data_IF_692473522829
#
_entry.id   IF_692473522829
#
_cell.length_a   1.000
_cell.length_b   1.000
_cell.length_c   1.000
_cell.angle_alpha   90.00
_cell.angle_beta   90.00
_cell.angle_gamma   90.00
#
_symmetry.space_group_name_H-M   'P 1'
#
loop_
_entity.id
_entity.type
_entity.pdbx_description
1 polymer ?
#
# COMPACT_ATOMS: atom_id res chain seq x y z
N UNK A 1 63.40 8.59 -19.33
CA UNK A 1 62.99 7.09 -19.37
C UNK A 1 63.08 6.24 -17.90
N UNK A 2 62.56 6.30 -17.45
CA UNK A 2 60.59 5.72 -17.31
C UNK A 2 60.43 6.43 -16.17
N UNK A 3 59.33 7.31 -15.95
CA UNK A 3 58.70 7.82 -15.21
C UNK A 3 57.86 6.46 -13.89
N UNK A 4 58.15 6.59 -12.28
CA UNK A 4 57.14 5.67 -11.80
C UNK A 4 56.02 5.97 -11.63
N UNK A 5 55.23 5.49 -12.55
CA UNK A 5 53.46 5.67 -12.26
C UNK A 5 52.95 4.93 -10.97
N UNK A 6 52.68 5.89 -10.28
CA UNK A 6 51.79 5.94 -8.90
C UNK A 6 50.69 5.01 -9.06
N UNK A 7 50.41 3.59 -8.43
CA UNK A 7 49.47 2.57 -8.71
C UNK A 7 48.11 3.49 -8.09
N UNK A 8 47.16 4.28 -8.99
CA UNK A 8 45.83 4.66 -8.67
C UNK A 8 44.85 3.22 -7.80
N UNK A 9 44.96 3.35 -6.56
CA UNK A 9 43.97 2.06 -5.90
C UNK A 9 42.40 2.23 -6.65
N UNK A 10 42.07 1.46 -7.78
CA UNK A 10 41.03 1.52 -8.40
C UNK A 10 40.21 0.67 -7.28
N UNK A 11 39.37 1.16 -6.54
CA UNK A 11 38.25 1.37 -5.58
C UNK A 11 36.89 0.54 -5.95
N UNK A 12 36.61 -0.44 -6.13
CA UNK A 12 35.66 -1.54 -6.56
C UNK A 12 34.92 -1.24 -5.76
N UNK A 13 34.08 0.07 -6.11
CA UNK A 13 32.45 -0.04 -5.02
C UNK A 13 31.79 -0.63 -5.99
N UNK A 14 31.74 -2.11 -4.84
CA UNK A 14 30.45 -2.95 -5.79
C UNK A 14 28.98 -2.45 -5.13
N UNK A 15 28.19 -1.90 -5.71
CA UNK A 15 27.20 -1.44 -5.36
C UNK A 15 26.37 -2.40 -5.47
N UNK A 16 25.87 -2.71 -4.54
CA UNK A 16 25.42 -3.48 -3.82
C UNK A 16 23.66 -3.21 -4.55
N UNK A 17 23.46 -3.63 -5.54
CA UNK A 17 22.29 -3.69 -6.72
C UNK A 17 21.13 -4.84 -5.89
N UNK A 18 21.09 -4.48 -4.46
CA UNK A 18 19.48 -5.32 -4.05
C UNK A 18 18.38 -4.55 -4.19
N UNK A 19 18.44 -4.31 -5.90
CA UNK A 19 16.84 -3.92 -6.79
C UNK A 19 16.26 -5.12 -6.44
N UNK A 20 15.52 -5.77 -4.99
CA UNK A 20 14.25 -6.36 -5.41
C UNK A 20 13.23 -6.43 -6.01
N UNK A 21 13.73 -6.80 -7.19
CA UNK A 21 11.98 -7.30 -7.83
C UNK A 21 11.22 -7.76 -7.37
N UNK A 22 9.96 -6.91 -6.62
CA UNK A 22 8.89 -7.25 -5.99
C UNK A 22 7.86 -8.40 -7.01
N UNK A 23 7.93 -7.81 -7.98
CA UNK A 23 6.78 -9.15 -8.97
C UNK A 23 6.51 -10.58 -8.70
N UNK A 24 5.68 -10.81 -8.22
CA UNK A 24 5.14 -12.36 -8.25
C UNK A 24 5.65 -12.78 -6.72
N UNK A 25 5.85 -11.94 -5.48
CA UNK A 25 5.78 -12.52 -4.26
C UNK A 25 4.49 -12.78 -3.51
N UNK A 26 3.32 -12.15 -4.33
CA UNK A 26 1.63 -12.63 -4.02
C UNK A 26 1.17 -13.45 -5.33
N UNK A 27 0.30 -14.52 -4.80
CA UNK A 27 -0.15 -15.07 -5.62
C UNK A 27 -1.89 -14.79 -6.29
N UNK A 28 -2.17 -15.41 -7.12
CA UNK A 28 -3.53 -14.92 -7.72
C UNK A 28 -4.60 -16.10 -6.88
N UNK A 29 -5.76 -15.32 -6.39
CA UNK A 29 -6.30 -16.37 -5.37
C UNK A 29 -7.71 -17.49 -6.62
N UNK A 30 -7.87 -18.38 -5.94
CA UNK A 30 -8.11 -18.90 -6.77
C UNK A 30 -9.83 -19.08 -6.75
N UNK A 31 -10.23 -18.45 -5.87
CA UNK A 31 -11.27 -17.52 -6.03
C UNK A 31 -11.27 -16.08 -6.01
N UNK A 32 -12.00 -15.48 -7.36
CA UNK A 32 -11.88 -14.17 -7.68
C UNK A 32 -12.84 -13.65 -6.90
N UNK A 33 -13.95 -13.78 -6.47
CA UNK A 33 -15.86 -13.48 -5.90
C UNK A 33 -15.04 -12.86 -4.40
N UNK A 34 -15.04 -11.44 -4.19
CA UNK A 34 -15.07 -11.11 -2.89
C UNK A 34 -16.08 -11.13 -1.70
N UNK A 35 -16.01 -12.48 -0.71
CA UNK A 35 -17.36 -12.45 0.06
C UNK A 35 -17.26 -11.11 0.46
N UNK A 36 -18.26 -10.79 0.70
CA UNK A 36 -19.00 -9.79 1.64
C UNK A 36 -18.37 -10.03 3.50
N UNK A 37 -18.21 -8.75 3.83
CA UNK A 37 -17.92 -8.60 5.13
C UNK A 37 -18.93 -9.71 5.79
N UNK A 38 -18.40 -10.72 6.90
CA UNK A 38 -19.33 -11.49 7.45
C UNK A 38 -20.05 -10.34 8.53
N UNK A 39 -21.11 -10.97 9.02
CA UNK A 39 -21.92 -10.33 10.02
C UNK A 39 -21.47 -9.59 11.26
N UNK A 40 -20.14 -10.26 11.65
CA UNK A 40 -19.32 -9.97 12.43
C UNK A 40 -17.83 -9.33 12.35
N UNK A 41 -17.60 -8.70 11.50
CA UNK A 41 -16.28 -8.05 10.35
C UNK A 41 -17.06 -7.50 9.28
N UNK A 42 -15.67 -6.39 8.93
CA UNK A 42 -15.84 -5.66 7.76
C UNK A 42 -14.61 -5.90 7.22
N UNK A 43 -14.70 -5.89 5.58
CA UNK A 43 -13.48 -5.97 4.92
C UNK A 43 -13.36 -4.71 4.24
N UNK A 44 -12.22 -4.81 4.02
CA UNK A 44 -11.57 -3.27 3.10
C UNK A 44 -10.70 -4.00 1.94
N UNK A 45 -10.74 -3.34 0.58
CA UNK A 45 -10.11 -4.10 -0.33
C UNK A 45 -9.38 -2.56 -0.62
N UNK A 46 -7.86 -3.16 -0.78
CA UNK A 46 -6.88 -2.19 -0.89
C UNK A 46 -6.26 -2.52 -2.94
N UNK A 47 -6.71 -1.46 -3.70
CA UNK A 47 -6.92 -1.88 -5.33
C UNK A 47 -5.51 -1.08 -6.33
N UNK A 48 -5.10 -1.69 -7.23
CA UNK A 48 -4.83 -0.56 -7.57
C UNK A 48 -4.63 -1.31 -8.95
N UNK A 49 -4.68 0.10 -9.85
CA UNK A 49 -4.11 -0.28 -11.05
C UNK A 49 -4.29 1.37 -12.01
N UNK A 50 -2.75 1.56 -12.47
CA UNK A 50 -1.94 2.78 -12.55
C UNK A 50 -0.13 2.40 -13.51
N UNK A 51 -0.25 2.72 -14.73
CA UNK A 51 0.67 2.87 -15.66
C UNK A 51 2.01 3.36 -14.46
N UNK A 52 1.80 4.65 -13.68
CA UNK A 52 3.14 4.93 -13.03
C UNK A 52 3.37 4.21 -12.14
N UNK A 53 4.62 3.83 -11.68
CA UNK A 53 5.36 2.75 -11.13
C UNK A 53 4.77 1.42 -11.25
N UNK A 54 4.09 0.63 -12.26
CA UNK A 54 3.64 -0.07 -12.67
C UNK A 54 4.52 -1.43 -11.88
N UNK A 55 5.95 -1.38 -12.03
CA UNK A 55 7.02 -2.21 -11.96
C UNK A 55 7.27 -2.27 -10.23
N UNK A 56 6.62 -1.61 -9.25
CA UNK A 56 6.80 -1.61 -8.00
C UNK A 56 5.38 -1.86 -6.97
N UNK A 57 5.54 -2.43 -6.09
CA UNK A 57 4.87 -3.08 -5.20
C UNK A 57 4.68 -1.87 -4.19
N UNK A 58 3.32 -1.82 -4.21
CA UNK A 58 2.96 -1.00 -2.86
C UNK A 58 2.76 -2.28 -1.79
N UNK A 59 3.46 -2.05 -0.80
CA UNK A 59 3.46 -2.56 0.61
C UNK A 59 2.63 -1.80 1.63
N UNK A 60 1.38 -3.24 1.88
CA UNK A 60 0.06 -2.22 2.91
C UNK A 60 0.20 -3.12 4.10
N UNK A 61 0.33 -2.39 5.27
CA UNK A 61 0.54 -2.52 6.89
C UNK A 61 -1.17 -2.59 7.51
N UNK A 62 -1.34 -2.86 8.08
CA UNK A 62 -2.23 -2.42 9.38
C UNK A 62 -1.24 -2.25 10.56
N UNK A 63 -1.49 -0.53 11.59
CA UNK A 63 -1.21 -0.44 12.67
C UNK A 63 -1.82 -1.02 13.85
N UNK A 64 -0.68 -1.62 14.41
CA UNK A 64 -1.59 -2.66 15.60
C UNK A 64 -0.66 -1.93 16.95
N UNK A 65 -0.88 -1.28 17.51
CA UNK A 65 -0.13 -0.82 18.85
C UNK A 65 1.20 -0.17 18.92
N UNK A 66 1.05 0.67 17.64
CA UNK A 66 2.43 1.46 16.94
C UNK A 66 3.39 0.80 16.25
N UNK A 67 3.04 -0.88 15.70
CA UNK A 67 3.66 -1.59 15.34
C UNK A 67 2.59 -1.81 13.67
N UNK A 68 3.67 -1.47 12.63
CA UNK A 68 3.49 -2.08 10.92
C UNK A 68 3.23 -3.66 10.98
N UNK A 69 1.67 -3.84 11.05
CA UNK A 69 1.37 -5.66 10.84
C UNK A 69 1.12 -6.03 9.20
N UNK A 70 2.12 -6.72 8.72
CA UNK A 70 1.65 -6.95 6.90
C UNK A 70 0.73 -7.31 7.01
N UNK A 71 -0.02 -6.82 5.85
CA UNK A 71 -1.04 -7.39 4.91
C UNK A 71 -0.80 -7.63 3.43
N UNK A 72 -0.33 -7.37 2.71
CA UNK A 72 0.04 -7.57 2.05
C UNK A 72 0.68 -6.80 0.55
N UNK A 73 1.17 -7.25 -0.42
CA UNK A 73 1.52 -6.42 -1.59
C UNK A 73 0.43 -5.96 -2.29
N UNK A 74 0.19 -5.03 -3.32
CA UNK A 74 -0.85 -4.36 -4.11
C UNK A 74 0.67 -4.20 -5.53
N UNK A 75 0.47 -5.02 -6.54
CA UNK A 75 0.87 -4.82 -7.62
C UNK A 75 0.13 -3.95 -8.79
N UNK A 76 0.69 -3.39 -9.57
CA UNK A 76 -0.46 -3.46 -10.80
C UNK A 76 -1.55 -4.53 -11.47
N UNK A 77 -2.68 -3.75 -11.27
CA UNK A 77 -3.46 -4.64 -11.90
C UNK A 77 -4.11 -5.52 -10.75
N UNK A 78 -3.93 -4.90 -9.65
CA UNK A 78 -3.98 -5.96 -8.49
C UNK A 78 -5.11 -5.01 -7.49
N UNK A 79 -5.69 -6.40 -6.18
CA UNK A 79 -6.40 -6.05 -5.36
C UNK A 79 -6.29 -7.29 -3.71
N UNK A 80 -6.13 -6.29 -2.64
CA UNK A 80 -5.77 -7.50 -1.51
C UNK A 80 -7.28 -7.35 -0.91
N UNK A 81 -8.05 -8.32 0.07
CA UNK A 81 -9.24 -8.12 0.88
C UNK A 81 -8.77 -8.58 2.31
N UNK A 82 -8.88 -7.77 3.32
CA UNK A 82 -8.25 -7.95 4.59
C UNK A 82 -9.56 -7.51 5.47
N UNK A 83 -9.62 -9.02 6.15
CA UNK A 83 -10.77 -8.74 7.32
C UNK A 83 -10.46 -7.87 8.25
N UNK A 84 -11.22 -7.12 9.12
CA UNK A 84 -10.94 -6.14 9.97
C UNK A 84 -12.28 -6.33 11.16
N UNK A 85 -11.27 -5.97 12.18
CA UNK A 85 -13.06 -6.05 13.28
C UNK A 85 -14.11 -4.26 12.95
N UNK A 86 -14.99 -4.84 13.16
CA UNK A 86 -15.72 -3.31 13.40
C UNK A 86 -14.93 -2.49 14.05
N UNK A 87 -14.88 -0.69 13.74
CA UNK A 87 -14.05 0.05 14.77
C UNK A 87 -13.19 0.90 14.07
N UNK A 88 -12.17 1.79 14.97
CA UNK A 88 -11.24 2.12 14.04
C UNK A 88 -9.97 1.73 13.60
N UNK A 89 -9.40 1.77 12.59
CA UNK A 89 -8.10 1.51 12.04
C UNK A 89 -7.76 2.59 11.43
N UNK A 90 -6.29 2.22 11.80
CA UNK A 90 -5.08 2.89 10.95
C UNK A 90 -4.26 1.89 10.01
N UNK A 91 -4.18 2.90 8.92
CA UNK A 91 -3.13 1.86 7.68
C UNK A 91 -2.33 2.67 7.05
N UNK A 92 -1.05 1.92 6.96
CA UNK A 92 0.20 2.44 5.98
C UNK A 92 0.61 1.95 4.61
N UNK A 93 0.58 2.43 3.92
CA UNK A 93 1.36 2.35 2.49
C UNK A 93 2.89 2.43 2.59
N UNK A 94 3.81 1.64 2.40
CA UNK A 94 5.33 2.30 2.54
C UNK A 94 6.03 1.92 0.69
N UNK A 95 7.40 2.50 0.02
CA UNK A 95 7.35 2.60 -0.73
C UNK A 95 8.99 3.72 -0.55
N UNK A 96 9.08 4.05 -1.23
CA UNK A 96 10.25 5.27 -1.34
C UNK A 96 9.64 6.36 0.18
N UNK A 97 8.40 6.27 0.58
CA UNK A 97 7.98 7.39 1.95
C UNK A 97 6.69 6.24 2.40
N UNK A 98 6.27 6.83 3.56
CA UNK A 98 5.08 6.04 3.88
C UNK A 98 3.90 7.00 4.27
N UNK A 99 3.03 6.41 3.62
CA UNK A 99 1.49 7.29 3.96
C UNK A 99 0.30 6.49 4.72
N UNK A 100 -0.75 7.55 5.13
CA UNK A 100 -1.58 6.88 5.87
C UNK A 100 -2.86 6.56 5.15
N UNK A 101 -3.38 5.61 5.90
CA UNK A 101 -5.50 6.22 5.75
C UNK A 101 -5.98 5.57 7.44
N UNK A 102 -6.84 6.61 7.61
CA UNK A 102 -7.78 6.24 9.05
C UNK A 102 -9.09 5.37 7.94
N UNK A 103 -9.29 4.58 9.32
CA UNK A 103 -10.66 3.93 8.21
C UNK A 103 -11.86 3.85 9.60
N UNK A 104 -12.78 4.26 10.05
CA UNK A 104 -14.12 3.71 11.00
C UNK A 104 -15.16 3.00 10.41
N UNK A 105 -14.80 1.32 10.73
CA UNK A 105 -15.73 0.60 9.15
C UNK A 105 -16.85 -0.30 10.38
N UNK A 106 -17.93 -0.78 9.90
CA UNK A 106 -19.07 -1.07 10.63
C UNK A 106 -18.79 -2.53 10.27
N UNK A 107 -19.55 -3.43 10.76
CA UNK A 107 -19.79 -5.13 10.80
C UNK A 107 -20.85 -4.88 9.50
N UNK A 108 -20.60 -6.66 8.57
CA UNK A 108 -21.32 -6.81 7.73
C UNK A 108 -20.81 -5.93 5.96
N UNK A 109 -19.94 -4.60 6.39
CA UNK A 109 -19.28 -3.90 4.74
C UNK A 109 -17.91 -3.87 4.59
N UNK A 110 -18.46 -3.40 3.50
CA UNK A 110 -16.85 -3.92 2.51
C UNK A 110 -16.49 -2.42 2.12
N UNK A 111 -15.45 -1.86 2.17
CA UNK A 111 -14.74 -0.48 2.04
C UNK A 111 -13.83 -0.60 1.30
N UNK A 112 -13.44 0.24 0.60
CA UNK A 112 -12.46 0.06 -0.87
C UNK A 112 -11.51 1.28 -0.67
N UNK A 113 -10.13 0.99 -1.08
CA UNK A 113 -8.87 2.13 -0.66
C UNK A 113 -8.05 2.40 -2.04
N UNK A 114 -7.80 3.02 -2.86
CA UNK A 114 -7.14 3.06 -4.33
C UNK A 114 -5.73 3.57 -3.76
N UNK A 115 -5.01 2.84 -4.20
CA UNK A 115 -3.28 2.93 -3.92
C UNK A 115 -3.16 3.46 -5.42
N UNK A 116 -2.35 4.85 -5.14
CA UNK A 116 -1.60 5.55 -6.07
C UNK A 116 -0.69 5.66 -6.31
N UNK A 117 -0.40 5.71 -7.39
CA UNK A 117 1.69 5.81 -7.02
C UNK A 117 1.76 7.78 -7.58
N UNK A 118 2.28 8.19 -7.05
CA UNK A 118 2.96 9.53 -7.39
C UNK A 118 4.89 9.61 -7.37
N UNK A 119 5.48 10.35 -8.27
CA UNK A 119 6.43 10.93 -8.34
C UNK A 119 7.47 10.64 -6.97
N UNK A 120 8.88 10.20 -6.81
CA UNK A 120 9.91 10.41 -5.60
C UNK A 120 10.90 11.12 -6.21
N UNK A 121 11.72 11.04 -5.35
CA UNK A 121 12.97 11.67 -5.49
C UNK A 121 13.85 10.54 -6.10
N UNK A 122 13.54 9.23 -5.91
CA UNK A 122 14.52 7.92 -6.56
C UNK A 122 13.28 7.06 -7.12
N UNK A 123 12.09 6.77 -6.24
CA UNK A 123 11.09 5.52 -6.70
C UNK A 123 9.66 5.84 -6.58
N UNK A 124 8.90 5.32 -7.06
CA UNK A 124 7.32 6.17 -6.84
C UNK A 124 6.90 5.96 -5.08
N UNK A 125 6.92 6.77 -4.94
CA UNK A 125 5.59 7.09 -3.33
C UNK A 125 4.18 6.83 -3.95
N UNK A 126 3.67 5.90 -2.90
CA UNK A 126 2.03 5.75 -2.95
C UNK A 126 1.23 6.09 -1.70
N UNK A 127 0.25 6.34 -1.81
CA UNK A 127 -0.80 6.93 -0.91
C UNK A 127 -2.36 6.46 -1.35
N UNK A 128 -2.73 6.52 -0.16
CA UNK A 128 -4.06 5.11 -0.01
C UNK A 128 -5.19 6.18 0.41
N UNK A 129 -6.46 6.19 -0.64
CA UNK A 129 -7.48 6.82 -1.07
C UNK A 129 -8.84 6.25 -0.52
N UNK A 130 -9.40 6.55 0.22
CA UNK A 130 -10.95 6.25 0.06
C UNK A 130 -11.94 6.48 -0.67
N UNK A 131 -12.64 4.75 -1.01
CA UNK A 131 -13.33 4.98 -2.18
C UNK A 131 -14.75 5.89 -1.76
N UNK A 132 -15.27 6.97 -1.79
CA UNK A 132 -16.53 7.41 -0.79
C UNK A 132 -17.25 7.44 -1.48
N UNK A 133 -18.60 7.24 -0.94
CA UNK A 133 -20.19 8.03 -1.09
C UNK A 133 -20.43 8.85 -1.87
N UNK A 134 -19.37 10.25 -1.63
CA UNK A 134 -19.59 11.75 -2.69
C UNK A 134 -19.30 11.71 -3.72
N UNK A 135 -20.36 11.19 -4.13
CA UNK A 135 -20.22 12.07 -5.95
C UNK A 135 -19.45 13.27 -6.83
N UNK A 136 -18.36 12.54 -7.25
CA UNK A 136 -18.12 14.07 -8.04
C UNK A 136 -16.41 13.86 -7.24
N UNK A 137 -16.04 13.38 -6.35
CA UNK A 137 -14.85 12.95 -6.24
C UNK A 137 -14.10 12.47 -6.65
N UNK A 138 -12.68 12.53 -6.77
CA UNK A 138 -12.06 11.59 -7.85
C UNK A 138 -12.11 10.48 -7.60
N UNK A 139 -12.07 9.49 -6.18
CA UNK A 139 -12.10 8.43 -5.98
C UNK A 139 -13.46 7.92 -5.17
N UNK A 140 -14.48 8.68 -6.38
CA UNK A 140 -16.29 8.55 -5.70
C UNK A 140 -16.89 6.71 -6.19
N UNK A 141 -17.74 6.38 -5.44
CA UNK A 141 -18.42 5.23 -6.49
C UNK A 141 -18.88 5.41 -7.63
N UNK A 142 -19.01 6.97 -7.98
CA UNK A 142 -19.45 7.08 -9.66
C UNK A 142 -18.42 6.97 -10.65
N UNK A 143 -16.77 7.05 -9.99
CA UNK A 143 -15.72 7.62 -10.79
C UNK A 143 -16.54 6.34 -11.76
N UNK A 144 -15.68 6.95 -13.15
CA UNK A 144 -14.97 5.13 -14.15
C UNK A 144 -13.88 4.93 -13.75
N UNK A 145 -13.49 5.63 -13.38
CA UNK A 145 -11.90 4.53 -12.93
C UNK A 145 -11.74 3.77 -11.85
N UNK A 146 -12.47 4.25 -10.52
CA UNK A 146 -12.93 3.07 -9.41
C UNK A 146 -14.10 1.83 -10.33
N UNK A 147 -15.00 2.50 -11.18
CA UNK A 147 -15.51 1.48 -11.87
C UNK A 147 -14.92 0.83 -12.50
N UNK A 148 -13.54 0.86 -13.34
CA UNK A 148 -12.29 0.32 -14.13
C UNK A 148 -12.30 -0.88 -13.61
N UNK A 149 -11.19 -0.40 -11.95
CA UNK A 149 -10.49 -0.93 -10.81
C UNK A 149 -10.83 -2.28 -10.49
N UNK A 150 -12.07 -1.98 -10.06
CA UNK A 150 -12.87 -3.06 -9.20
C UNK A 150 -13.45 -4.03 -10.34
N UNK A 151 -13.37 -3.52 -11.89
CA UNK A 151 -13.52 -4.90 -13.17
C UNK A 151 -12.31 -5.75 -13.07
N UNK A 152 -11.05 -4.57 -13.36
CA UNK A 152 -9.61 -5.00 -14.07
C UNK A 152 -8.93 -5.62 -13.23
N UNK A 153 -8.61 -5.06 -12.16
CA UNK A 153 -7.93 -5.83 -10.60
C UNK A 153 -8.11 -7.49 -9.98
N UNK A 154 -7.15 -7.98 -10.43
CA UNK A 154 -7.34 -9.57 -9.65
C UNK A 154 -6.57 -9.37 -8.25
N UNK A 155 -7.80 -10.26 -7.51
CA UNK A 155 -7.74 -10.50 -6.11
C UNK A 155 -6.66 -11.67 -5.84
N UNK A 156 -5.30 -11.01 -5.10
CA UNK A 156 -4.38 -11.83 -4.62
C UNK A 156 -3.92 -12.25 -3.44
N UNK A 157 -3.25 -13.25 -3.32
CA UNK A 157 -3.08 -13.55 -1.68
C UNK A 157 -1.67 -13.68 -1.03
N UNK A 158 -1.20 -13.54 -0.10
CA UNK A 158 0.20 -13.28 0.30
C UNK A 158 0.81 -14.93 -0.09
N UNK A 159 2.01 -15.21 0.03
CA UNK A 159 3.11 -16.42 -0.10
C UNK A 159 3.70 -16.39 1.16
N UNK A 160 4.24 -17.39 1.22
CA UNK A 160 5.24 -17.44 1.95
C UNK A 160 6.64 -16.57 1.91
N UNK A 161 7.11 -16.02 0.46
CA UNK A 161 7.54 -15.56 -0.10
C UNK A 161 6.86 -13.70 0.12
N UNK A 162 6.12 -13.24 -0.17
CA UNK A 162 5.81 -12.11 0.75
C UNK A 162 5.94 -11.80 2.26
N UNK A 163 5.62 -12.59 3.00
CA UNK A 163 5.89 -12.94 4.28
C UNK A 163 7.01 -12.72 4.65
N UNK A 164 8.01 -13.59 3.89
CA UNK A 164 9.62 -13.19 4.10
C UNK A 164 10.15 -12.19 3.63
N UNK A 165 9.90 -11.36 2.62
CA UNK A 165 9.72 -10.21 2.00
C UNK A 165 9.50 -9.27 3.55
N UNK A 166 8.46 -9.40 3.96
CA UNK A 166 8.06 -8.29 5.13
C UNK A 166 9.19 -8.20 6.44
N UNK A 167 9.03 -10.10 6.68
CA UNK A 167 10.30 -9.86 7.94
C UNK A 167 11.51 -9.08 7.30
N UNK A 168 12.07 -9.44 6.21
CA UNK A 168 13.61 -9.08 5.94
C UNK A 168 13.46 -7.56 6.02
N UNK A 169 12.62 -6.93 5.43
CA UNK A 169 12.14 -5.28 5.31
C UNK A 169 11.45 -4.83 6.41
N UNK A 170 11.43 -5.67 7.65
CA UNK A 170 10.98 -5.24 9.00
C UNK A 170 11.23 -3.77 9.83
N UNK A 171 12.77 -3.68 9.67
CA UNK A 171 13.87 -2.59 10.30
C UNK A 171 13.45 -1.34 9.46
N UNK A 172 13.15 -1.35 7.80
CA UNK A 172 12.90 -0.32 7.21
C UNK A 172 11.74 0.24 6.70
N UNK A 173 10.72 -1.08 7.11
CA UNK A 173 9.29 -0.64 7.08
C UNK A 173 9.01 0.20 8.60
N UNK A 174 9.95 -0.06 9.77
CA UNK A 174 9.53 0.34 11.27
C UNK A 174 10.16 1.72 11.08
N UNK A 175 11.21 1.97 11.07
CA UNK A 175 12.22 3.17 10.73
C UNK A 175 10.80 4.28 9.62
N UNK A 176 10.25 3.91 8.67
CA UNK A 176 9.48 4.70 7.82
C UNK A 176 8.12 5.26 8.65
N UNK A 177 7.49 4.40 9.66
CA UNK A 177 6.44 4.40 10.87
C UNK A 177 6.85 5.60 11.35
N UNK A 178 8.49 5.17 12.17
CA UNK A 178 8.70 6.21 12.82
C UNK A 178 8.89 7.91 12.52
N UNK A 179 9.45 7.84 11.19
CA UNK A 179 9.31 8.81 10.50
C UNK A 179 8.39 9.47 9.86
N UNK A 180 7.40 9.05 9.56
CA UNK A 180 6.23 9.70 8.65
C UNK A 180 4.82 10.05 9.91
N UNK A 181 4.94 8.98 10.88
CA UNK A 181 3.63 9.09 11.42
C UNK A 181 3.55 10.22 12.43
N UNK A 182 4.69 10.76 12.71
CA UNK A 182 4.63 12.04 13.34
C UNK A 182 4.50 13.93 12.37
N UNK A 183 4.77 13.11 10.88
CA UNK A 183 4.07 14.04 9.78
C UNK A 183 2.96 13.92 9.41
N UNK A 184 2.05 12.68 9.78
CA UNK A 184 0.95 12.43 9.35
C UNK A 184 0.37 12.91 10.78
N UNK A 185 0.45 13.39 11.79
CA UNK A 185 -0.27 14.28 12.65
C UNK A 185 -0.52 15.48 12.86
N UNK A 186 0.57 16.07 11.79
CA UNK A 186 0.16 17.72 11.84
C UNK A 186 -0.77 17.68 10.82
N UNK A 187 -1.75 16.54 10.02
CA UNK A 187 -2.43 16.95 9.16
C UNK A 187 -3.21 18.18 9.29
N UNK A 188 -4.38 18.84 8.36
CA UNK A 188 -5.38 19.46 9.09
C UNK A 188 -6.37 18.09 8.97
N UNK A 189 -7.61 18.68 9.87
CA UNK A 189 -8.77 18.07 10.16
C UNK A 189 -9.18 17.51 8.27
N UNK A 190 -9.36 18.64 7.31
CA UNK A 190 -9.54 18.68 6.40
C UNK A 190 -9.08 17.45 5.80
N UNK A 191 -7.94 17.73 5.39
CA UNK A 191 -6.97 16.44 4.89
C UNK A 191 -7.21 15.13 5.15
N UNK A 192 -7.08 15.28 6.74
CA UNK A 192 -7.57 13.45 7.49
C UNK A 192 -8.52 13.25 6.88
N UNK A 193 -9.52 14.27 7.07
CA UNK A 193 -11.28 13.73 6.35
C UNK A 193 -11.46 12.96 5.12
N UNK A 194 -10.71 13.71 3.64
CA UNK A 194 -10.48 13.38 2.89
C UNK A 194 -8.99 11.83 2.80
N UNK A 195 -8.84 11.64 3.93
CA UNK A 195 -7.68 10.39 4.07
C UNK A 195 -8.57 9.45 4.89
N UNK A 196 -10.02 9.60 5.13
CA UNK A 196 -10.74 8.30 5.97
C UNK A 196 -11.66 7.76 5.65
N UNK A 197 -11.74 6.29 5.34
CA UNK A 197 -12.59 5.38 5.13
C UNK A 197 -13.75 5.81 5.81
N UNK A 198 -14.63 6.43 5.99
CA UNK A 198 -15.91 6.81 6.68
C UNK A 198 -17.16 5.18 7.06
N UNK A 199 -17.77 5.33 8.24
CA UNK A 199 -18.98 4.31 7.66
C UNK A 199 -19.81 4.04 6.95
N UNK A 200 -20.03 5.24 6.51
CA UNK A 200 -20.87 5.85 5.49
C UNK A 200 -20.24 4.98 3.78
N UNK A 201 -19.20 5.40 3.64
CA UNK A 201 -18.77 4.46 3.02
C UNK A 201 -18.79 3.20 2.12
N UNK A 202 -18.70 2.10 3.15
CA UNK A 202 -18.59 1.11 3.14
C UNK A 202 -20.70 0.27 2.54
N UNK A 203 -20.28 -0.42 1.39
CA UNK A 203 -21.33 -1.45 0.84
C UNK A 203 -21.75 -2.58 1.03
#
# INVERSE_FOLDING_TARGET
>A
MFAMFRSFLLGIVALVLGGCASSGQMIKSTNQTLTNASENHAQIIFMRSSFVGAAISASVFEITNGKPEFLGLVEDDTKIAVNATPGKHLYMVVSEAADFLEADVAAGKTYYSVVTARMGMWKARFSLWPVTNTSGKEFSWDSKDVQKMLMKTVLVENTDKSKQWAQHNNSDITSKYNEYWPVWQQKSAEDLKERTLSIQDGR
#
